data_IF_910240915730
#
_entry.id   IF_910240915730
#
_cell.length_a   1.000
_cell.length_b   1.000
_cell.length_c   1.000
_cell.angle_alpha   90.00
_cell.angle_beta   90.00
_cell.angle_gamma   90.00
#
_symmetry.space_group_name_H-M   'P 1'
#
loop_
_entity.id
_entity.type
_entity.pdbx_description
1 polymer ?
#
# COMPACT_ATOMS: atom_id res chain seq x y z
N UNK A 1 3.35 10.55 43.54
CA UNK A 1 3.67 11.28 42.03
C UNK A 1 4.30 10.51 40.89
N UNK A 2 3.31 10.33 39.98
CA UNK A 2 3.61 8.44 39.11
C UNK A 2 4.31 9.76 38.05
N UNK A 3 6.03 8.86 38.04
CA UNK A 3 7.05 8.96 36.81
C UNK A 3 6.63 8.57 35.63
N UNK A 4 5.76 8.95 34.92
CA UNK A 4 5.29 9.32 33.50
C UNK A 4 6.74 9.15 33.06
N UNK A 5 7.24 7.99 32.75
CA UNK A 5 8.44 7.48 32.11
C UNK A 5 8.08 7.75 30.56
N UNK A 6 7.89 9.07 29.97
CA UNK A 6 8.28 9.48 28.59
C UNK A 6 9.11 8.63 27.95
N UNK A 7 9.36 7.45 27.15
CA UNK A 7 10.13 6.32 26.97
C UNK A 7 10.67 6.94 25.58
N UNK A 8 11.83 7.68 25.29
CA UNK A 8 12.64 8.67 24.23
C UNK A 8 11.46 7.83 22.80
N UNK A 9 10.77 8.70 22.01
CA UNK A 9 10.17 8.34 20.86
C UNK A 9 11.51 8.56 19.59
N UNK A 10 11.81 6.61 19.29
CA UNK A 10 13.16 6.52 18.54
C UNK A 10 12.49 7.45 16.86
N UNK A 11 13.58 8.30 16.14
CA UNK A 11 12.65 8.55 14.75
C UNK A 11 11.83 7.45 14.14
N UNK A 12 12.54 5.87 14.16
CA UNK A 12 11.16 5.11 13.50
C UNK A 12 9.87 5.52 14.47
N UNK A 13 9.80 5.11 15.72
CA UNK A 13 8.94 5.58 15.78
C UNK A 13 8.10 6.44 15.61
N UNK A 14 8.62 7.52 15.67
CA UNK A 14 7.59 9.15 15.20
C UNK A 14 7.63 8.85 13.83
N UNK A 15 8.23 8.21 12.94
CA UNK A 15 7.66 8.44 11.60
C UNK A 15 6.62 7.40 11.10
N UNK A 16 6.58 6.42 12.04
CA UNK A 16 5.02 5.27 12.30
C UNK A 16 4.30 6.08 12.55
N UNK A 17 4.17 6.75 13.61
CA UNK A 17 2.87 7.78 14.14
C UNK A 17 2.51 8.68 13.03
N UNK A 18 3.55 9.63 12.26
CA UNK A 18 3.56 10.55 11.54
C UNK A 18 2.72 9.80 9.94
N UNK A 19 3.26 8.48 9.74
CA UNK A 19 2.22 7.55 8.89
C UNK A 19 0.93 7.21 9.45
N UNK A 20 0.51 7.49 10.46
CA UNK A 20 -0.76 6.55 10.70
C UNK A 20 -1.75 7.44 10.95
N UNK A 21 -0.84 8.82 11.66
CA UNK A 21 -2.15 10.32 11.74
C UNK A 21 -2.08 10.22 10.34
N UNK A 22 -1.13 10.75 9.61
CA UNK A 22 -1.31 11.33 7.90
C UNK A 22 -2.60 10.85 8.06
N UNK A 23 -3.60 11.22 6.28
CA UNK A 23 -4.49 10.54 5.80
C UNK A 23 -4.30 10.17 4.64
N UNK A 24 -2.66 10.45 4.40
CA UNK A 24 -1.76 9.40 3.00
C UNK A 24 -1.70 7.92 3.49
N UNK A 25 -1.82 7.28 2.26
CA UNK A 25 -1.51 5.96 2.39
C UNK A 25 -0.03 5.24 2.69
N UNK A 26 -0.27 4.39 3.53
CA UNK A 26 1.23 3.77 4.28
C UNK A 26 2.04 3.59 3.67
N UNK A 27 1.43 3.04 1.78
CA UNK A 27 2.41 2.64 0.83
C UNK A 27 3.52 3.65 0.42
N UNK A 28 3.18 5.37 0.88
CA UNK A 28 3.76 6.33 -0.22
C UNK A 28 5.40 6.33 1.02
N UNK A 29 5.22 6.62 1.96
CA UNK A 29 6.30 6.95 3.18
C UNK A 29 6.43 5.36 3.55
N UNK A 30 6.61 4.23 2.99
CA UNK A 30 6.80 2.67 2.73
C UNK A 30 8.47 2.74 2.77
N UNK A 31 8.61 3.12 1.60
CA UNK A 31 10.00 2.93 1.20
C UNK A 31 11.50 3.10 2.08
N UNK A 32 10.98 4.88 2.51
CA UNK A 32 11.89 5.57 2.96
C UNK A 32 11.30 4.74 4.29
N UNK A 33 10.71 4.64 5.65
CA UNK A 33 10.47 3.73 6.45
C UNK A 33 11.01 2.70 6.62
N UNK A 34 11.34 2.00 5.34
CA UNK A 34 11.99 0.58 5.62
C UNK A 34 13.09 0.59 5.75
N UNK A 35 13.78 1.99 4.60
CA UNK A 35 15.20 2.50 4.53
C UNK A 35 16.15 2.80 6.53
N UNK A 36 14.83 3.68 7.06
CA UNK A 36 15.68 4.06 8.01
C UNK A 36 15.18 2.67 8.87
N UNK A 37 14.29 1.67 9.29
CA UNK A 37 14.22 0.45 9.75
C UNK A 37 15.76 -0.20 9.54
N UNK A 38 16.21 -0.44 8.40
CA UNK A 38 17.61 -0.95 8.33
C UNK A 38 18.48 -0.53 8.89
N UNK A 39 18.70 0.61 8.48
CA UNK A 39 20.03 1.95 8.88
C UNK A 39 20.01 1.46 10.51
N UNK A 40 19.71 1.62 11.68
CA UNK A 40 19.51 0.93 12.90
C UNK A 40 19.14 -0.16 13.00
N UNK A 41 20.41 -0.35 14.21
CA UNK A 41 20.43 -2.09 14.67
C UNK A 41 19.47 -2.24 15.12
N UNK A 42 18.60 -1.86 16.06
CA UNK A 42 16.76 -1.98 16.83
C UNK A 42 15.78 -1.95 16.02
N UNK A 43 16.26 -1.47 15.06
CA UNK A 43 15.13 -0.93 13.81
C UNK A 43 13.78 -1.57 13.53
N UNK A 44 13.82 -2.71 13.80
CA UNK A 44 12.82 -3.77 13.29
C UNK A 44 11.75 -4.02 14.73
N UNK A 45 12.58 -4.44 15.39
CA UNK A 45 11.78 -3.93 16.95
C UNK A 45 11.19 -2.90 17.36
N UNK A 46 12.02 -1.84 17.25
CA UNK A 46 11.52 -0.62 17.48
C UNK A 46 9.58 -0.41 16.74
N UNK A 47 9.98 -1.00 15.04
CA UNK A 47 8.88 -1.02 14.89
C UNK A 47 7.75 -1.49 14.91
N UNK A 48 7.73 -2.95 15.69
CA UNK A 48 6.65 -3.99 15.94
C UNK A 48 6.38 -3.33 17.22
N UNK A 49 7.26 -2.90 18.45
CA UNK A 49 6.96 -2.13 19.57
C UNK A 49 6.03 -0.48 18.86
N UNK A 50 6.12 0.21 18.03
CA UNK A 50 5.55 1.03 17.47
C UNK A 50 3.85 0.90 17.47
N UNK A 51 3.86 -0.09 16.41
CA UNK A 51 2.74 -1.14 15.58
C UNK A 51 1.95 -1.57 16.78
N UNK A 52 2.40 -2.41 17.63
CA UNK A 52 1.89 -2.86 19.06
C UNK A 52 1.11 -1.92 19.86
N UNK A 53 2.16 -0.55 20.07
CA UNK A 53 1.06 0.24 20.80
C UNK A 53 0.19 1.10 20.45
N UNK A 54 0.18 1.11 18.81
CA UNK A 54 -0.89 1.79 17.97
C UNK A 54 -2.08 0.55 17.95
N UNK A 55 -1.86 -0.27 17.97
CA UNK A 55 -2.66 -1.50 18.28
C UNK A 55 -3.42 -1.91 19.66
N UNK A 56 -2.87 -1.10 20.80
CA UNK A 56 -3.06 -1.15 21.87
C UNK A 56 -4.02 -0.15 22.50
N UNK A 57 -3.29 1.22 22.01
CA UNK A 57 -3.38 2.40 22.99
C UNK A 57 -4.42 3.74 21.42
N UNK A 58 -4.26 2.95 20.31
CA UNK A 58 -4.64 4.13 19.16
C UNK A 58 -6.29 3.94 18.98
N UNK A 59 -6.31 5.07 18.42
CA UNK A 59 -8.30 4.79 17.67
C UNK A 59 -8.60 3.91 17.29
N UNK A 60 -9.38 3.74 17.07
CA UNK A 60 -10.27 2.53 15.84
C UNK A 60 -9.66 2.95 14.33
N UNK A 61 -9.49 4.20 13.83
CA UNK A 61 -8.86 4.75 12.76
C UNK A 61 -7.39 4.05 12.68
N UNK A 62 -6.65 4.39 13.72
CA UNK A 62 -5.08 4.24 13.92
C UNK A 62 -4.69 2.53 13.75
N UNK A 63 -6.11 1.94 14.71
CA UNK A 63 -5.58 0.83 14.72
C UNK A 63 -5.63 -0.35 12.99
N UNK A 64 -6.81 0.57 12.37
CA UNK A 64 -6.85 -0.09 11.01
C UNK A 64 -5.76 0.25 10.07
N UNK A 65 -5.40 1.72 10.01
CA UNK A 65 -4.21 2.13 9.89
C UNK A 65 -2.68 1.53 9.74
N UNK A 66 -2.95 1.04 11.05
CA UNK A 66 -1.71 0.42 11.83
C UNK A 66 -1.63 -1.10 11.36
N UNK A 67 -2.71 -1.38 11.09
CA UNK A 67 -2.70 -3.34 10.43
C UNK A 67 -2.37 -3.20 8.38
N UNK A 68 -2.76 -2.30 7.94
CA UNK A 68 -2.22 -1.79 6.68
C UNK A 68 -1.08 -1.45 6.59
N UNK A 69 -0.34 -0.65 7.43
CA UNK A 69 1.41 -0.09 7.40
C UNK A 69 1.90 -1.66 7.98
N UNK A 70 1.64 -2.17 8.95
CA UNK A 70 1.98 -3.66 9.59
C UNK A 70 1.85 -4.69 7.96
N UNK A 71 0.85 -4.80 7.32
CA UNK A 71 0.60 -5.69 6.18
C UNK A 71 1.75 -5.19 5.01
N UNK A 72 1.38 -3.76 4.73
CA UNK A 72 2.68 -3.49 4.06
C UNK A 72 3.93 -3.31 4.30
N UNK A 73 4.68 -3.53 5.27
CA UNK A 73 6.08 -3.79 5.72
C UNK A 73 6.34 -5.48 5.46
N UNK A 74 5.14 -6.16 6.12
CA UNK A 74 5.40 -7.77 5.49
C UNK A 74 5.19 -8.47 4.33
N UNK A 75 4.99 -7.51 3.64
CA UNK A 75 5.13 -7.70 2.10
C UNK A 75 6.42 -7.67 1.14
N UNK A 76 6.81 -6.21 1.40
CA UNK A 76 7.19 -5.21 0.93
C UNK A 76 8.96 -5.42 1.99
N UNK A 77 8.85 -5.61 2.95
CA UNK A 77 10.40 -5.61 3.90
C UNK A 77 11.19 -6.95 3.70
N UNK A 78 11.04 -7.93 3.31
CA UNK A 78 11.90 -9.40 2.52
C UNK A 78 12.57 -9.75 4.51
N UNK A 79 13.69 -10.27 4.17
CA UNK A 79 14.38 -10.86 5.40
C UNK A 79 14.68 -10.00 6.49
N UNK A 80 15.17 -8.29 6.34
CA UNK A 80 15.79 -7.78 6.97
C UNK A 80 14.34 -7.54 8.15
N UNK A 81 13.58 -7.85 7.87
CA UNK A 81 12.74 -7.29 9.37
C UNK A 81 11.87 -8.57 9.75
N UNK A 82 13.09 -9.73 9.55
CA UNK A 82 12.54 -10.83 10.26
C UNK A 82 12.46 -10.86 11.77
N UNK A 83 13.05 -9.47 12.64
CA UNK A 83 12.98 -9.48 14.06
C UNK A 83 11.39 -9.20 14.42
N UNK A 84 10.74 -8.21 13.63
CA UNK A 84 9.50 -7.67 13.11
C UNK A 84 8.18 -9.01 13.12
N UNK A 85 8.46 -9.12 12.77
CA UNK A 85 7.66 -10.80 11.69
C UNK A 85 7.75 -12.25 13.30
N UNK A 86 8.90 -11.89 13.62
CA UNK A 86 9.34 -13.16 14.72
C UNK A 86 8.75 -12.11 16.38
N UNK A 87 8.47 -10.86 16.52
CA UNK A 87 8.32 -10.20 17.68
C UNK A 87 7.12 -11.12 18.80
N UNK A 88 7.08 -11.15 19.69
CA UNK A 88 6.26 -12.27 20.46
C UNK A 88 5.17 -11.11 21.07
N UNK A 89 5.59 -10.08 21.51
CA UNK A 89 4.55 -9.02 22.14
C UNK A 89 3.57 -8.39 21.17
N UNK A 90 4.18 -8.54 19.67
CA UNK A 90 3.26 -7.84 18.80
C UNK A 90 2.32 -9.06 18.28
N UNK A 91 3.09 -9.64 18.26
CA UNK A 91 1.82 -11.25 18.04
C UNK A 91 1.22 -11.76 18.56
N UNK A 92 1.78 -11.86 20.40
CA UNK A 92 0.73 -12.14 21.23
C UNK A 92 -0.80 -10.89 21.15
N UNK A 93 -0.58 -9.58 20.86
CA UNK A 93 -1.10 -8.45 20.51
C UNK A 93 -1.96 -8.69 19.51
N UNK A 94 -1.94 -9.34 18.44
CA UNK A 94 -2.05 -9.69 16.80
C UNK A 94 -3.36 -10.84 17.33
N UNK A 95 -3.09 -11.70 18.51
CA UNK A 95 -4.13 -12.64 18.59
C UNK A 95 -4.71 -12.69 20.22
N UNK A 96 -4.61 -11.66 20.71
CA UNK A 96 -5.62 -11.26 21.90
C UNK A 96 -6.77 -10.38 21.11
N UNK A 97 -6.13 -9.43 19.87
CA UNK A 97 -7.09 -8.76 19.23
C UNK A 97 -8.10 -9.42 18.17
N UNK A 98 -7.04 -10.91 17.77
CA UNK A 98 -8.11 -11.45 16.99
C UNK A 98 -9.32 -12.63 17.91
N UNK A 99 -9.18 -12.54 19.04
CA UNK A 99 -9.63 -13.38 20.02
C UNK A 99 -10.80 -13.03 20.73
N UNK A 100 -10.80 -11.73 21.39
CA UNK A 100 -11.33 -10.84 22.13
C UNK A 100 -12.52 -10.05 21.83
N UNK A 101 -13.75 -10.98 22.42
CA UNK A 101 -15.12 -10.62 21.60
C UNK A 101 -15.18 -8.94 22.07
N UNK A 102 -14.61 -8.61 22.71
CA UNK A 102 -15.17 -6.85 22.91
C UNK A 102 -14.02 -5.77 22.45
N UNK A 103 -13.62 -6.27 21.57
CA UNK A 103 -12.28 -5.77 20.33
C UNK A 103 -13.91 -5.49 19.17
N UNK A 104 -13.57 -4.58 18.60
CA UNK A 104 -14.36 -4.40 17.10
C UNK A 104 -13.86 -5.20 16.15
N UNK A 105 -15.48 -5.38 15.92
CA UNK A 105 -16.26 -7.27 14.77
C UNK A 105 -14.98 -6.42 13.56
N UNK A 106 -15.01 -5.88 13.26
CA UNK A 106 -14.27 -5.25 11.54
C UNK A 106 -12.79 -5.18 11.82
N UNK A 107 -12.04 -4.52 12.66
CA UNK A 107 -10.43 -5.27 13.25
C UNK A 107 -10.37 -6.54 13.11
N UNK A 108 -11.06 -7.12 14.19
CA UNK A 108 -11.00 -8.69 14.27
C UNK A 108 -10.97 -9.25 12.79
N UNK A 109 -12.29 -9.37 12.03
CA UNK A 109 -12.26 -9.78 10.93
C UNK A 109 -11.34 -9.25 9.88
N UNK A 110 -10.36 -8.05 10.18
CA UNK A 110 -9.26 -7.57 9.38
C UNK A 110 -7.74 -8.55 9.63
N UNK A 111 -7.70 -8.69 11.33
CA UNK A 111 -6.37 -9.55 11.84
C UNK A 111 -6.68 -11.07 11.02
N UNK A 112 -7.96 -11.44 11.24
CA UNK A 112 -8.03 -13.08 10.83
C UNK A 112 -7.65 -12.95 9.06
N UNK A 113 -8.02 -12.10 8.45
CA UNK A 113 -7.68 -12.12 7.39
C UNK A 113 -6.37 -12.03 6.39
N UNK A 114 -5.67 -10.97 7.08
CA UNK A 114 -3.78 -10.93 7.29
C UNK A 114 -3.31 -12.40 7.72
N UNK A 115 -4.07 -12.99 8.86
CA UNK A 115 -3.39 -14.01 9.37
C UNK A 115 -3.36 -15.02 8.38
N UNK A 116 -4.43 -15.09 7.75
CA UNK A 116 -4.50 -16.35 6.33
C UNK A 116 -3.92 -15.88 4.92
N UNK A 117 -3.71 -14.38 4.66
CA UNK A 117 -3.34 -14.07 3.70
C UNK A 117 -1.81 -14.32 3.93
N UNK A 118 -1.46 -14.51 5.26
CA UNK A 118 0.37 -14.21 5.58
C UNK A 118 1.07 -16.24 5.73
N UNK A 119 0.11 -16.54 6.05
CA UNK A 119 0.03 -17.97 6.31
C UNK A 119 0.19 -18.40 4.39
N UNK A 120 -0.29 -18.23 3.87
CA UNK A 120 -0.90 -18.86 2.59
C UNK A 120 0.34 -18.04 1.58
N UNK A 121 0.89 -17.08 1.84
CA UNK A 121 2.19 -16.54 0.74
C UNK A 121 3.50 -16.76 1.41
N UNK A 122 3.36 -17.04 3.03
CA UNK A 122 4.71 -16.89 3.68
C UNK A 122 4.99 -18.07 4.77
N UNK A 123 4.15 -19.20 4.24
CA UNK A 123 3.99 -20.58 5.38
C UNK A 123 5.73 -21.26 4.99
N UNK A 124 6.23 -21.01 4.10
CA UNK A 124 7.25 -21.79 3.42
C UNK A 124 8.70 -20.84 3.70
N UNK A 125 8.61 -20.14 4.39
CA UNK A 125 9.70 -19.03 4.91
C UNK A 125 9.80 -18.77 6.20
N UNK A 126 11.38 -19.57 6.49
CA UNK A 126 11.84 -19.73 8.10
C UNK A 126 11.70 -17.91 8.66
N UNK A 127 12.05 -17.44 7.94
CA UNK A 127 11.72 -15.84 8.45
C UNK A 127 10.46 -15.01 9.10
N UNK A 128 9.66 -15.61 8.28
CA UNK A 128 8.37 -15.18 8.36
C UNK A 128 7.09 -16.36 9.68
N UNK A 129 8.16 -17.04 10.23
CA UNK A 129 7.64 -18.24 10.63
C UNK A 129 6.54 -17.93 11.82
N UNK A 130 6.96 -16.36 12.70
CA UNK A 130 6.01 -15.90 13.65
C UNK A 130 4.54 -15.21 13.65
N UNK A 131 4.32 -14.51 11.81
CA UNK A 131 3.49 -14.04 11.07
C UNK A 131 2.31 -14.67 10.66
N UNK A 132 3.48 -16.20 9.92
CA UNK A 132 2.64 -17.43 9.41
C UNK A 132 1.81 -18.33 9.94
N UNK A 133 2.61 -18.18 11.26
CA UNK A 133 1.76 -19.33 12.50
C UNK A 133 0.72 -18.24 12.96
N UNK A 134 0.51 -17.78 12.90
CA UNK A 134 -0.54 -16.87 13.49
C UNK A 134 -1.67 -17.34 13.15
N UNK A 135 -2.11 -17.78 12.28
CA UNK A 135 -3.92 -18.24 11.73
C UNK A 135 -4.23 -19.76 12.15
N UNK A 136 -3.18 -20.49 12.88
CA UNK A 136 -3.06 -21.83 13.59
C UNK A 136 -3.50 -21.19 14.72
N UNK A 137 -3.24 -19.87 15.45
CA UNK A 137 -3.62 -19.82 16.71
C UNK A 137 -4.85 -18.95 16.83
N UNK A 138 -5.87 -18.41 16.01
CA UNK A 138 -6.44 -17.57 15.82
C UNK A 138 -7.75 -18.60 15.44
N UNK A 139 -9.22 -17.90 15.74
CA UNK A 139 -9.97 -19.12 15.34
C UNK A 139 -10.20 -18.45 14.09
N UNK A 140 -10.16 -19.26 12.96
CA UNK A 140 -10.47 -19.70 11.91
C UNK A 140 -11.73 -19.96 11.38
N UNK A 141 -12.70 -19.06 11.75
CA UNK A 141 -14.40 -19.67 11.56
C UNK A 141 -14.12 -19.98 9.85
N UNK A 142 -14.14 -20.45 9.28
CA UNK A 142 -13.98 -21.37 7.95
C UNK A 142 -15.50 -20.47 7.19
N UNK A 143 -14.95 -19.26 6.45
CA UNK A 143 -15.95 -18.41 6.09
C UNK A 143 -16.54 -19.00 4.71
N UNK A 144 -17.03 -20.17 4.91
CA UNK A 144 -18.23 -20.59 3.90
C UNK A 144 -18.89 -19.47 3.37
N UNK A 145 -18.26 -19.32 1.88
CA UNK A 145 -19.63 -18.14 1.63
C UNK A 145 -20.71 -18.55 1.78
N UNK A 146 -21.53 -18.02 2.74
CA UNK A 146 -23.16 -18.09 1.93
C UNK A 146 -23.54 -17.45 0.88
N UNK A 147 -23.44 -18.47 -0.35
CA UNK A 147 -23.46 -17.96 -1.64
C UNK A 147 -25.20 -17.94 -1.29
N UNK A 148 -25.60 -16.82 -1.55
CA UNK A 148 -27.22 -16.31 -1.30
C UNK A 148 -27.49 -16.65 -2.49
N UNK A 149 -28.17 -18.03 -2.57
CA UNK A 149 -29.17 -18.75 -3.67
C UNK A 149 -30.59 -18.20 -3.01
N UNK A 150 -31.05 -17.06 -3.73
CA UNK A 150 -32.70 -16.28 -3.88
C UNK A 150 -33.28 -17.66 -4.30
N UNK A 151 -34.04 -18.57 -3.89
CA UNK A 151 -35.19 -19.60 -4.40
C UNK A 151 -35.88 -19.67 -3.30
N UNK A 152 -37.28 -19.57 -3.39
CA UNK A 152 -38.65 -19.69 -3.02
C UNK A 152 -38.78 -21.43 -2.75
N UNK A 153 -39.57 -21.60 -1.40
CA UNK A 153 -40.00 -22.70 -1.33
C UNK A 153 -39.84 -23.93 -0.76
N UNK A 154 -40.31 -24.72 0.05
CA UNK A 154 -40.90 -25.97 0.50
C UNK A 154 -40.14 -27.07 0.07
N UNK A 155 -40.49 -27.88 1.93
CA UNK A 155 -40.68 -29.26 1.90
C UNK A 155 -39.44 -30.32 1.99
N UNK A 156 -39.12 -31.13 3.22
CA UNK A 156 -39.30 -32.13 3.49
C UNK A 156 -38.36 -33.50 2.49
N UNK A 157 -37.17 -34.11 2.87
CA UNK A 157 -37.12 -35.47 2.62
C UNK A 157 -35.00 -35.38 3.26
N UNK A 158 -35.29 -36.28 5.09
CA UNK A 158 -35.32 -37.68 4.78
C UNK A 158 -34.36 -38.23 4.02
N UNK A 159 -33.46 -39.05 5.22
CA UNK A 159 -32.35 -39.74 4.42
C UNK A 159 -31.89 -40.24 3.06
N UNK A 160 -30.52 -39.61 2.78
CA UNK A 160 -30.26 -40.59 1.80
C UNK A 160 -28.42 -40.57 2.10
N UNK A 161 -28.20 -42.40 2.21
CA UNK A 161 -26.81 -42.82 3.18
C UNK A 161 -25.76 -43.07 2.33
N UNK A 162 -24.64 -43.45 2.49
CA UNK A 162 -23.62 -43.31 1.74
C UNK A 162 -23.22 -43.83 0.49
N UNK A 163 -21.79 -43.56 -0.09
CA UNK A 163 -21.19 -44.13 -1.63
C UNK A 163 -21.22 -44.30 -2.09
N UNK A 164 -20.83 -43.35 -3.40
CA UNK A 164 -19.76 -43.60 -4.29
C UNK A 164 -19.92 -42.07 -5.61
N UNK A 165 -18.43 -42.01 -5.01
CA UNK A 165 -17.53 -41.61 -6.37
C UNK A 165 -16.00 -41.06 -5.59
N UNK A 166 -15.18 -41.78 -6.12
CA UNK A 166 -13.89 -41.69 -6.31
C UNK A 166 -13.69 -41.30 -7.67
N UNK A 167 -12.05 -40.31 -7.22
CA UNK A 167 -10.95 -39.89 -8.58
C UNK A 167 -12.19 -39.06 -9.86
N UNK A 168 -11.93 -37.55 -9.87
CA UNK A 168 -10.79 -36.99 -11.05
C UNK A 168 -9.98 -36.03 -10.64
N UNK A 169 -8.71 -36.56 -10.94
CA UNK A 169 -7.88 -35.52 -11.54
C UNK A 169 -7.89 -35.21 -12.57
N UNK A 170 -8.47 -33.98 -12.81
CA UNK A 170 -8.09 -33.91 -14.00
C UNK A 170 -7.39 -32.69 -14.23
N UNK A 171 -5.77 -32.51 -14.36
CA UNK A 171 -4.85 -31.68 -15.74
C UNK A 171 -5.53 -31.52 -16.56
N UNK A 172 -6.55 -29.73 -16.35
CA UNK A 172 -6.22 -29.11 -17.15
C UNK A 172 -5.51 -27.63 -17.45
N UNK A 173 -4.61 -26.98 -16.96
CA UNK A 173 -3.50 -26.26 -17.68
C UNK A 173 -3.70 -26.02 -19.01
N UNK A 174 -4.96 -25.59 -19.21
CA UNK A 174 -4.67 -24.51 -20.47
C UNK A 174 -5.83 -23.25 -20.58
N UNK A 175 -5.74 -22.14 -20.73
CA UNK A 175 -6.33 -20.59 -20.69
C UNK A 175 -7.29 -20.68 -18.65
N UNK A 176 -6.32 -20.08 -17.94
CA UNK A 176 -6.77 -19.81 -16.73
C UNK A 176 -6.94 -18.22 -17.03
N UNK A 177 -8.43 -17.48 -16.96
CA UNK A 177 -8.14 -16.28 -17.49
C UNK A 177 -7.10 -15.61 -16.25
N UNK A 178 -6.33 -14.55 -16.97
CA UNK A 178 -5.20 -14.36 -15.84
C UNK A 178 -5.55 -13.28 -14.72
N UNK A 179 -6.90 -12.67 -14.83
CA UNK A 179 -7.74 -12.06 -13.68
C UNK A 179 -7.56 -13.12 -12.42
N UNK A 180 -7.98 -14.62 -12.91
CA UNK A 180 -8.23 -15.50 -11.91
C UNK A 180 -6.58 -16.11 -11.58
N UNK A 181 -5.83 -16.32 -12.60
CA UNK A 181 -5.12 -16.91 -11.96
C UNK A 181 -3.40 -15.82 -11.28
N UNK A 182 -3.66 -14.73 -11.17
CA UNK A 182 -3.01 -13.63 -10.52
C UNK A 182 -4.00 -13.05 -9.12
N UNK A 183 -5.83 -13.53 -8.99
CA UNK A 183 -6.37 -13.52 -7.86
C UNK A 183 -6.31 -11.56 -8.27
N UNK A 184 -6.35 -11.46 -9.32
CA UNK A 184 -6.72 -9.15 -9.64
C UNK A 184 -7.98 -9.29 -8.49
N UNK A 185 -7.77 -8.42 -7.67
CA UNK A 185 -9.14 -8.30 -7.12
C UNK A 185 -10.35 -7.46 -8.17
N UNK A 186 -11.69 -7.92 -7.96
CA UNK A 186 -12.80 -7.63 -8.86
C UNK A 186 -13.37 -6.77 -8.00
N UNK A 187 -13.08 -5.28 -8.36
CA UNK A 187 -13.19 -4.20 -7.70
C UNK A 187 -15.37 -4.10 -7.93
N UNK A 188 -15.89 -3.67 -6.52
CA UNK A 188 -17.48 -3.94 -6.96
C UNK A 188 -17.52 -2.17 -7.16
N UNK A 189 -17.49 -1.54 -8.78
CA UNK A 189 -17.64 -0.75 -9.36
C UNK A 189 -18.53 0.37 -8.84
N UNK A 190 -19.94 0.44 -7.95
CA UNK A 190 -21.12 0.95 -7.32
C UNK A 190 -20.66 1.26 -6.24
N UNK A 191 -19.52 0.74 -5.78
CA UNK A 191 -18.81 1.31 -4.10
C UNK A 191 -17.53 2.13 -4.58
N UNK A 192 -16.71 2.40 -5.82
CA UNK A 192 -15.65 2.56 -6.03
C UNK A 192 -15.91 3.86 -6.62
N UNK A 193 -16.85 4.11 -7.22
CA UNK A 193 -17.62 5.08 -8.16
C UNK A 193 -17.52 6.59 -7.28
N UNK A 194 -17.75 6.47 -6.44
CA UNK A 194 -17.56 7.91 -5.93
C UNK A 194 -15.97 8.31 -5.54
N UNK A 195 -15.21 7.32 -4.93
CA UNK A 195 -13.91 7.47 -5.21
C UNK A 195 -12.55 7.38 -6.26
N UNK A 196 -13.44 6.69 -7.48
CA UNK A 196 -12.83 6.91 -9.10
C UNK A 196 -13.46 8.29 -9.17
N UNK A 197 -14.33 9.00 -8.77
CA UNK A 197 -14.66 10.49 -9.33
C UNK A 197 -13.91 11.46 -8.37
N UNK A 198 -13.47 11.32 -7.03
CA UNK A 198 -13.04 11.93 -6.18
C UNK A 198 -11.42 11.92 -6.68
N UNK A 199 -10.92 10.91 -6.97
CA UNK A 199 -9.73 10.38 -7.28
C UNK A 199 -8.77 11.22 -9.01
N UNK A 200 -10.42 11.13 -9.71
CA UNK A 200 -10.17 12.14 -11.18
C UNK A 200 -9.83 13.21 -10.56
N UNK A 201 -10.65 13.60 -9.98
CA UNK A 201 -10.95 15.05 -9.54
C UNK A 201 -9.31 15.66 -8.70
N UNK A 202 -8.90 15.13 -7.72
CA UNK A 202 -7.94 14.96 -7.60
C UNK A 202 -6.37 14.92 -7.97
N UNK A 203 -6.38 14.53 -9.18
CA UNK A 203 -5.80 14.02 -10.34
C UNK A 203 -5.41 15.52 -11.21
N UNK A 204 -6.80 15.75 -11.40
CA UNK A 204 -6.41 16.90 -12.09
C UNK A 204 -6.14 18.56 -11.68
N UNK A 205 -6.50 18.67 -10.04
CA UNK A 205 -5.77 19.04 -9.24
C UNK A 205 -4.22 19.01 -9.23
N UNK A 206 -3.76 18.03 -8.99
CA UNK A 206 -2.32 17.78 -8.80
C UNK A 206 -1.67 17.93 -9.91
N UNK A 207 -1.92 17.93 -11.61
CA UNK A 207 -1.64 18.51 -12.47
C UNK A 207 -1.47 20.06 -12.58
N UNK A 208 -2.20 20.45 -12.29
CA UNK A 208 -2.37 21.95 -12.42
C UNK A 208 -1.74 22.42 -11.01
N UNK A 209 -1.92 22.03 -9.83
CA UNK A 209 -0.36 22.97 -9.05
C UNK A 209 0.89 22.32 -9.45
N UNK A 210 0.98 21.15 -10.03
CA UNK A 210 2.61 21.00 -10.35
C UNK A 210 2.63 21.80 -11.37
N UNK A 211 2.10 22.23 -12.63
CA UNK A 211 2.62 23.08 -13.53
C UNK A 211 2.92 24.22 -13.14
N UNK A 212 1.50 25.13 -12.35
CA UNK A 212 2.13 26.55 -11.68
C UNK A 212 3.21 26.24 -11.20
N UNK A 213 3.39 24.98 -10.05
CA UNK A 213 4.50 25.44 -9.55
C UNK A 213 6.00 25.41 -10.10
N UNK A 214 5.82 24.80 -11.26
CA UNK A 214 6.99 24.76 -12.17
C UNK A 214 7.20 25.92 -13.09
N UNK A 215 5.99 26.61 -13.31
CA UNK A 215 5.96 28.24 -13.95
C UNK A 215 6.49 29.26 -13.10
N UNK A 216 6.37 28.78 -11.69
CA UNK A 216 7.23 29.91 -10.93
C UNK A 216 8.60 29.75 -10.47
N UNK A 217 9.21 28.27 -11.22
CA UNK A 217 10.67 28.24 -11.09
C UNK A 217 11.34 29.31 -11.67
N UNK A 218 12.27 29.59 -11.37
CA UNK A 218 13.05 30.92 -11.97
C UNK A 218 14.26 30.10 -13.09
N UNK A 219 13.99 29.56 -14.00
CA UNK A 219 15.03 29.86 -14.72
C UNK A 219 16.33 30.50 -15.24
N UNK A 220 15.99 31.67 -14.93
CA UNK A 220 16.56 32.51 -15.58
C UNK A 220 17.89 32.58 -14.55
N UNK A 221 17.54 32.46 -13.13
CA UNK A 221 18.44 32.26 -12.24
C UNK A 221 19.07 31.19 -11.64
N UNK A 222 19.19 29.99 -12.85
CA UNK A 222 19.81 28.74 -12.78
C UNK A 222 19.01 27.80 -11.40
N UNK A 223 17.85 28.15 -11.21
CA UNK A 223 16.97 27.35 -10.18
C UNK A 223 16.12 26.13 -11.09
N UNK A 224 16.79 24.98 -10.25
CA UNK A 224 16.24 23.65 -11.01
C UNK A 224 14.71 22.85 -10.46
N UNK A 225 13.74 22.63 -11.04
CA UNK A 225 12.85 21.94 -10.61
C UNK A 225 12.93 21.16 -8.99
N UNK A 226 14.38 21.25 -8.83
CA UNK A 226 14.53 19.94 -7.68
C UNK A 226 14.55 21.04 -6.78
N UNK A 227 14.85 22.41 -6.96
CA UNK A 227 15.39 23.27 -5.62
C UNK A 227 13.93 24.01 -5.00
N UNK A 228 13.09 24.27 -6.30
CA UNK A 228 11.70 24.05 -5.26
C UNK A 228 11.23 23.07 -4.53
N UNK A 229 11.03 23.80 -3.22
CA UNK A 229 10.21 22.53 -2.48
C UNK A 229 8.71 22.87 -2.56
N UNK A 230 8.06 23.23 -3.13
CA UNK A 230 6.60 23.11 -3.56
C UNK A 230 6.73 22.34 -4.84
N UNK A 231 7.68 22.55 -5.42
CA UNK A 231 7.63 21.59 -6.82
C UNK A 231 7.63 20.43 -7.04
N UNK A 232 8.84 19.85 -5.47
CA UNK A 232 9.23 18.84 -5.52
C UNK A 232 8.00 18.12 -4.64
N UNK A 233 7.11 18.73 -3.68
CA UNK A 233 5.97 18.29 -2.80
C UNK A 233 4.95 17.79 -3.82
N UNK A 234 4.70 18.39 -5.33
CA UNK A 234 3.69 18.27 -6.20
C UNK A 234 3.74 17.04 -7.31
N UNK A 235 5.17 17.32 -7.16
CA UNK A 235 5.94 16.01 -8.04
C UNK A 235 5.37 14.51 -7.45
N UNK A 236 5.97 14.65 -6.27
CA UNK A 236 5.69 13.47 -5.14
C UNK A 236 4.09 12.86 -4.88
N UNK A 237 3.24 14.22 -5.26
CA UNK A 237 1.73 14.22 -4.94
C UNK A 237 1.27 13.39 -5.80
N UNK A 238 1.87 14.09 -7.33
CA UNK A 238 1.55 13.47 -8.57
C UNK A 238 1.87 12.12 -8.87
N UNK A 239 3.31 12.18 -8.37
CA UNK A 239 2.86 10.57 -8.86
C UNK A 239 2.30 9.36 -8.22
N UNK A 240 1.54 9.66 -6.80
CA UNK A 240 1.34 8.61 -5.94
C UNK A 240 -0.31 8.38 -6.45
N UNK A 241 -0.66 10.21 -6.78
CA UNK A 241 -2.07 10.10 -7.09
C UNK A 241 -2.23 9.04 -9.26
N UNK A 242 -0.92 9.15 -9.51
CA UNK A 242 -1.05 8.60 -11.31
C UNK A 242 -0.66 7.17 -10.45
N UNK A 243 -0.09 6.38 -9.64
CA UNK A 243 -0.29 4.74 -9.40
C UNK A 243 -1.69 4.12 -9.04
N UNK A 244 -2.17 5.26 -8.48
CA UNK A 244 -3.39 4.94 -7.94
C UNK A 244 -4.47 4.96 -9.22
N UNK A 245 -4.42 5.97 -10.31
CA UNK A 245 -5.31 6.15 -11.38
C UNK A 245 -4.73 4.63 -12.26
N UNK A 246 -3.62 4.40 -12.12
CA UNK A 246 -3.40 2.97 -12.76
C UNK A 246 -3.74 1.78 -12.59
N UNK A 247 -3.93 1.68 -11.37
CA UNK A 247 -4.01 0.08 -10.40
C UNK A 247 -6.03 0.71 -11.20
N UNK A 248 -7.00 1.79 -11.12
CA UNK A 248 -8.32 1.81 -11.46
C UNK A 248 -7.91 1.41 -12.96
N UNK A 249 -7.38 1.67 -14.20
CA UNK A 249 -7.57 1.69 -15.19
C UNK A 249 -7.35 0.26 -15.41
N UNK A 250 -6.63 -0.37 -14.30
CA UNK A 250 -6.73 -2.39 -14.69
C UNK A 250 -7.72 -3.15 -14.33
N UNK A 251 -8.67 -2.07 -13.25
CA UNK A 251 -9.75 -3.12 -12.96
C UNK A 251 -11.37 -2.53 -13.11
N UNK A 252 -10.84 -1.36 -13.95
CA UNK A 252 -12.25 -1.01 -14.35
C UNK A 252 -12.90 -1.20 -15.83
N UNK A 253 -13.36 -1.61 -16.03
CA UNK A 253 -14.11 -2.53 -17.46
C UNK A 253 -15.18 -1.26 -17.82
N UNK A 254 -15.81 -0.65 -16.90
CA UNK A 254 -16.75 0.27 -17.92
C UNK A 254 -16.17 1.57 -18.32
N UNK A 255 -16.87 1.54 -19.50
CA UNK A 255 -17.00 2.69 -20.24
C UNK A 255 -17.08 4.33 -19.95
N UNK A 256 -17.74 4.61 -18.68
CA UNK A 256 -17.87 5.90 -17.95
C UNK A 256 -17.28 6.47 -17.31
N UNK A 257 -15.70 5.11 -16.73
CA UNK A 257 -15.00 6.34 -15.94
C UNK A 257 -13.38 5.84 -16.92
N UNK A 258 -13.30 5.11 -17.99
CA UNK A 258 -12.14 5.19 -18.59
C UNK A 258 -11.59 5.93 -19.49
N UNK A 259 -12.68 6.62 -19.99
CA UNK A 259 -12.03 7.74 -20.93
C UNK A 259 -11.22 9.39 -19.92
N UNK A 260 -12.52 9.61 -18.68
CA UNK A 260 -12.07 10.24 -17.36
C UNK A 260 -10.46 9.74 -17.01
N UNK A 261 -10.61 8.40 -16.65
CA UNK A 261 -8.90 7.91 -16.08
C UNK A 261 -7.99 7.96 -17.08
N UNK A 262 -7.91 8.11 -18.04
CA UNK A 262 -7.03 7.85 -19.12
C UNK A 262 -6.62 9.46 -19.69
N UNK A 263 -7.58 9.97 -19.54
CA UNK A 263 -6.86 11.78 -19.72
C UNK A 263 -6.41 12.29 -18.21
N UNK A 264 -7.01 12.18 -17.22
CA UNK A 264 -6.54 12.14 -15.94
C UNK A 264 -4.99 11.48 -15.61
N UNK A 265 -4.64 10.39 -16.29
CA UNK A 265 -3.39 9.91 -16.24
C UNK A 265 -2.40 10.78 -17.45
N UNK A 266 -3.07 11.15 -18.56
CA UNK A 266 -2.08 11.77 -19.59
C UNK A 266 -1.72 13.24 -18.91
N UNK A 267 -2.49 14.41 -18.19
CA UNK A 267 -2.29 15.19 -17.60
C UNK A 267 -1.24 15.15 -16.52
N UNK A 268 -1.36 13.77 -15.41
CA UNK A 268 -0.09 13.84 -14.91
C UNK A 268 1.41 13.88 -15.59
N UNK A 269 0.84 12.76 -16.61
CA UNK A 269 2.82 12.51 -17.22
C UNK A 269 3.15 13.96 -17.82
N UNK A 270 2.03 14.46 -18.39
CA UNK A 270 2.91 15.24 -18.87
C UNK A 270 3.20 16.55 -18.19
N UNK A 271 2.39 16.97 -16.62
CA UNK A 271 3.25 17.74 -15.59
C UNK A 271 4.51 17.19 -15.36
N UNK A 272 4.70 15.48 -14.53
CA UNK A 272 5.75 14.92 -14.28
C UNK A 272 6.60 15.04 -15.66
N UNK A 273 6.74 15.06 -16.88
CA UNK A 273 7.32 14.95 -17.79
C UNK A 273 8.17 16.37 -17.69
N UNK A 274 7.45 17.64 -17.60
CA UNK A 274 7.74 19.06 -17.34
C UNK A 274 8.51 18.85 -16.51
N UNK A 275 8.30 18.41 -15.34
CA UNK A 275 9.06 18.74 -14.07
C UNK A 275 10.81 17.94 -13.99
N UNK A 276 10.84 16.58 -14.85
CA UNK A 276 11.70 15.97 -15.67
C UNK A 276 12.80 16.72 -16.59
N UNK A 277 12.02 17.75 -17.51
CA UNK A 277 13.09 18.37 -18.74
C UNK A 277 13.27 20.05 -18.08
N UNK A 278 12.90 20.13 -16.63
CA UNK A 278 13.24 21.40 -15.88
C UNK A 278 14.58 21.18 -14.97
N UNK A 279 14.38 20.15 -14.58
CA UNK A 279 15.52 19.68 -13.86
C UNK A 279 16.37 19.24 -15.14
N UNK A 280 16.48 18.39 -15.87
CA UNK A 280 17.83 18.23 -17.06
C UNK A 280 18.24 19.46 -17.82
N UNK A 281 17.23 20.77 -17.57
CA UNK A 281 17.34 22.14 -18.76
C UNK A 281 18.86 23.04 -18.03
N UNK A 282 19.32 22.55 -17.08
CA UNK A 282 20.61 23.20 -16.52
C UNK A 282 21.77 22.51 -16.56
N UNK A 283 21.79 21.13 -16.90
CA UNK A 283 22.89 20.50 -17.33
C UNK A 283 23.27 19.87 -18.74
N UNK A 284 22.67 20.79 -19.48
CA UNK A 284 22.88 20.96 -20.59
C UNK A 284 23.66 22.38 -21.41
N UNK A 285 23.73 23.21 -20.58
CA UNK A 285 24.12 24.84 -21.01
C UNK A 285 25.43 24.83 -20.13
N UNK A 286 25.83 23.81 -19.20
CA UNK A 286 27.11 23.95 -18.88
C UNK A 286 28.40 23.12 -19.80
N UNK A 287 27.58 22.73 -21.00
CA UNK A 287 28.87 21.85 -21.43
C UNK A 287 29.03 22.11 -23.08
N UNK A 288 28.48 23.26 -23.72
CA UNK A 288 28.68 23.56 -24.83
C UNK A 288 29.56 25.40 -25.17
N UNK A 289 30.76 26.11 -24.09
CA UNK A 289 31.01 27.01 -24.26
C UNK A 289 32.48 26.96 -23.60
N UNK A 290 33.23 26.07 -24.05
CA UNK A 290 35.04 25.98 -24.15
C UNK A 290 35.22 25.33 -25.61
N UNK A 291 35.40 25.63 -26.34
CA UNK A 291 36.66 25.33 -27.79
C UNK A 291 35.96 25.72 -28.60
N UNK A 292 36.43 26.67 -29.50
CA UNK A 292 36.72 26.84 -30.57
C UNK A 292 36.97 28.74 -30.51
N UNK A 293 38.32 28.89 -30.08
CA UNK A 293 38.98 30.57 -30.92
C UNK A 293 40.78 30.36 -31.22
N UNK A 294 41.08 29.60 -31.25
CA UNK A 294 42.32 29.83 -31.38
C UNK A 294 42.91 29.03 -32.72
N UNK A 295 42.66 28.96 -34.14
CA UNK A 295 43.14 29.27 -35.05
C UNK A 295 42.99 30.23 -36.35
N UNK A 296 42.96 31.51 -36.28
CA UNK A 296 43.18 31.77 -37.60
C UNK A 296 43.43 33.66 -37.34
N UNK A 297 45.01 33.80 -37.85
CA UNK A 297 45.33 35.42 -38.22
C UNK A 297 46.83 35.40 -37.83
N UNK A 298 47.99 35.34 -38.60
CA UNK A 298 48.72 36.52 -38.77
C UNK A 298 50.14 36.24 -37.92
#
# INVERSE_FOLDING_TARGET
MGVFTDHPHTAITEKINSIIETDLEPDIELPELINTIKLQYSGAIEAARAIRKKLKYGQSKEQFKSLDLLNAMVVNGGRQLEELYNDRKLLERLKLSATDPQINTKLRKKIIILAISWNENFSDKKYYQGIAGLKKQIPTKSYKRKKSTTETGSSSNFMNDEAYNSRSRTNTSQNVDPNVKYKIPKINLQKESPKIKLLIAEASQASINLSNSLKSVNVAKGETSTDNVKATQYFDKSRIIRRKILHYLQLVDSEEFLGSLIHANEELVQALQQYTEYAAKITSHDSDDESLSSYESG
#
